data_IF_383194248808
#
_entry.id   IF_383194248808
#
_cell.length_a   1.000
_cell.length_b   1.000
_cell.length_c   1.000
_cell.angle_alpha   90.00
_cell.angle_beta   90.00
_cell.angle_gamma   90.00
#
_symmetry.space_group_name_H-M   'P 1'
#
loop_
_entity.id
_entity.type
_entity.pdbx_description
1 polymer ?
#
# COMPACT_ATOMS: atom_id res chain seq x y z
N UNK A 1 -23.69 17.50 -5.26
CA UNK A 1 -23.90 16.20 -5.89
C UNK A 1 -23.20 16.66 -7.41
N UNK A 2 -21.71 16.41 -7.63
CA UNK A 2 -21.24 16.38 -9.42
C UNK A 2 -21.59 15.33 -10.18
N UNK A 3 -22.33 15.49 -10.91
CA UNK A 3 -22.65 14.43 -11.96
C UNK A 3 -21.87 14.04 -12.94
N UNK A 4 -20.85 13.39 -13.11
CA UNK A 4 -20.19 13.16 -14.28
C UNK A 4 -20.97 12.45 -15.65
N UNK A 5 -21.37 13.20 -16.64
CA UNK A 5 -21.83 12.89 -17.59
C UNK A 5 -20.88 12.21 -18.42
N UNK A 6 -21.30 10.66 -18.48
CA UNK A 6 -20.41 10.06 -18.98
C UNK A 6 -21.22 9.70 -20.72
N UNK A 7 -20.36 10.57 -21.63
CA UNK A 7 -20.69 9.95 -23.45
C UNK A 7 -20.75 8.67 -23.55
N UNK A 8 -21.35 8.75 -24.27
CA UNK A 8 -21.49 6.76 -24.43
C UNK A 8 -22.38 5.55 -23.35
N UNK A 9 -23.57 5.81 -23.62
CA UNK A 9 -24.31 4.53 -23.12
C UNK A 9 -24.42 3.93 -21.99
N UNK A 10 -23.80 4.90 -20.86
CA UNK A 10 -23.64 4.17 -19.83
C UNK A 10 -24.54 4.11 -18.83
N UNK A 11 -24.82 3.74 -17.96
CA UNK A 11 -26.05 4.12 -16.88
C UNK A 11 -25.59 4.75 -16.28
N UNK A 12 -26.20 5.95 -15.63
CA UNK A 12 -25.60 7.12 -14.41
C UNK A 12 -25.22 6.32 -13.03
N UNK A 13 -23.79 6.69 -13.08
CA UNK A 13 -23.12 6.29 -11.68
C UNK A 13 -23.40 7.28 -10.76
N UNK A 14 -24.14 6.75 -9.69
CA UNK A 14 -23.83 8.05 -8.58
C UNK A 14 -22.92 7.96 -7.65
N UNK A 15 -22.35 9.37 -7.79
CA UNK A 15 -20.86 9.86 -7.40
C UNK A 15 -21.48 10.36 -5.46
N UNK A 16 -21.28 9.11 -4.54
CA UNK A 16 -20.71 9.92 -3.18
C UNK A 16 -19.66 10.49 -2.80
N UNK A 17 -19.62 11.91 -2.35
CA UNK A 17 -18.72 12.35 -1.66
C UNK A 17 -18.53 12.20 -0.21
N UNK A 18 -16.91 10.77 0.09
CA UNK A 18 -17.27 10.56 1.35
C UNK A 18 -15.66 11.00 1.78
N UNK A 19 -15.76 11.32 3.07
CA UNK A 19 -14.10 11.84 3.48
C UNK A 19 -13.28 11.05 3.45
N UNK A 20 -12.13 11.24 4.30
CA UNK A 20 -11.03 10.35 4.07
C UNK A 20 -10.77 9.50 4.76
N UNK A 21 -10.53 8.10 4.38
CA UNK A 21 -11.12 7.09 5.55
C UNK A 21 -9.82 6.67 6.25
N UNK A 22 -9.38 5.81 7.49
CA UNK A 22 -8.52 5.43 7.88
C UNK A 22 -7.36 5.26 7.11
N UNK A 23 -6.04 5.55 7.31
CA UNK A 23 -4.61 5.64 6.34
C UNK A 23 -4.73 6.11 5.34
N UNK A 24 -5.91 7.03 4.86
CA UNK A 24 -5.62 7.89 3.46
C UNK A 24 -5.06 9.03 3.29
N UNK A 25 -4.23 9.23 2.84
CA UNK A 25 -3.04 10.71 2.41
C UNK A 25 -4.07 11.68 1.82
N UNK A 26 -4.32 13.09 2.64
CA UNK A 26 -4.42 14.22 2.18
C UNK A 26 -4.13 15.16 0.82
N UNK A 27 -2.70 14.55 0.85
CA UNK A 27 -1.98 15.02 -0.47
C UNK A 27 -1.03 13.56 -0.45
N UNK A 28 -0.94 13.71 -1.70
CA UNK A 28 -0.03 12.56 -1.96
C UNK A 28 1.69 13.02 -2.67
N UNK A 29 2.22 12.27 -1.77
CA UNK A 29 3.68 12.76 -2.10
C UNK A 29 4.50 12.61 -3.40
N UNK A 30 5.14 12.84 -4.02
CA UNK A 30 5.74 12.89 -5.45
C UNK A 30 7.02 11.98 -5.12
N UNK A 31 7.51 12.22 -4.25
CA UNK A 31 9.02 11.88 -3.83
C UNK A 31 9.14 10.97 -2.52
N UNK A 32 9.35 10.01 -2.39
CA UNK A 32 9.44 8.84 -1.23
C UNK A 32 11.03 9.34 -0.83
N UNK A 33 11.23 9.37 0.68
CA UNK A 33 12.11 9.60 1.42
C UNK A 33 13.24 9.22 0.32
N UNK A 34 14.50 9.07 0.55
CA UNK A 34 15.75 8.77 -0.33
C UNK A 34 15.61 8.67 -1.67
N UNK A 35 14.89 9.51 -2.22
CA UNK A 35 15.11 9.46 -3.61
C UNK A 35 15.87 10.59 -4.29
N UNK A 36 16.94 10.79 -4.71
CA UNK A 36 17.89 11.47 -5.09
C UNK A 36 17.31 12.39 -6.78
N UNK A 37 16.93 13.25 -6.36
CA UNK A 37 16.31 14.11 -7.87
C UNK A 37 17.52 15.13 -8.50
N UNK A 38 17.86 14.54 -9.46
CA UNK A 38 18.66 15.16 -10.68
C UNK A 38 18.04 15.92 -11.66
N UNK A 39 18.61 17.43 -11.48
CA UNK A 39 17.96 18.01 -12.81
C UNK A 39 18.23 17.24 -14.34
N UNK A 40 18.01 17.72 -15.42
CA UNK A 40 18.11 17.26 -16.34
C UNK A 40 18.09 18.25 -17.66
N UNK A 41 18.35 18.59 -18.84
CA UNK A 41 18.94 19.80 -19.89
C UNK A 41 17.25 20.64 -19.46
N UNK A 42 16.54 19.76 -19.72
CA UNK A 42 14.85 20.62 -19.70
C UNK A 42 15.26 20.65 -18.33
N UNK A 43 14.40 22.36 -18.14
CA UNK A 43 14.38 22.54 -16.95
C UNK A 43 12.92 22.42 -15.92
N UNK A 44 12.60 21.88 -16.46
CA UNK A 44 11.22 21.45 -16.20
C UNK A 44 10.86 19.53 -15.80
N UNK A 45 12.19 18.91 -16.06
CA UNK A 45 12.04 17.39 -16.23
C UNK A 45 13.22 16.89 -14.83
N UNK A 46 12.82 16.51 -14.19
CA UNK A 46 13.92 16.38 -12.98
C UNK A 46 13.83 14.58 -13.59
N UNK A 47 14.95 13.42 -12.96
CA UNK A 47 15.44 12.49 -12.67
C UNK A 47 15.29 11.61 -11.24
N UNK A 48 14.55 10.90 -11.11
CA UNK A 48 14.39 10.38 -9.74
C UNK A 48 15.38 9.18 -9.58
N UNK A 49 16.48 9.17 -8.91
CA UNK A 49 17.04 7.96 -8.35
C UNK A 49 17.12 7.30 -7.55
N UNK A 50 16.22 6.40 -7.04
CA UNK A 50 16.48 5.08 -6.25
C UNK A 50 17.79 4.50 -5.95
N UNK A 51 17.97 4.37 -4.95
CA UNK A 51 19.08 2.97 -4.74
C UNK A 51 18.22 1.65 -4.94
N UNK A 52 18.98 0.60 -6.19
CA UNK A 52 18.37 -0.38 -6.26
C UNK A 52 18.41 -1.56 -5.20
N UNK A 53 17.37 -1.65 -5.29
CA UNK A 53 16.79 -2.84 -3.70
C UNK A 53 17.32 -4.05 -4.23
N UNK A 54 18.14 -4.73 -3.18
CA UNK A 54 18.44 -6.11 -3.54
C UNK A 54 16.76 -7.21 -4.00
N UNK A 55 17.16 -7.59 -5.26
CA UNK A 55 15.86 -8.09 -5.47
C UNK A 55 15.55 -9.53 -4.81
N UNK A 56 16.78 -10.36 -4.14
CA UNK A 56 16.76 -11.55 -3.16
C UNK A 56 16.10 -10.99 -2.09
N UNK A 57 16.72 -9.83 -1.56
CA UNK A 57 15.80 -9.13 0.11
C UNK A 57 14.48 -9.12 -0.32
N UNK A 58 14.35 -8.71 -1.34
CA UNK A 58 12.69 -8.01 -1.46
C UNK A 58 11.97 -9.48 -1.40
N UNK A 59 12.30 -10.65 -2.37
CA UNK A 59 11.58 -11.67 -2.46
C UNK A 59 11.42 -12.38 -0.79
N UNK A 60 12.65 -12.48 -0.19
CA UNK A 60 12.63 -13.04 1.15
C UNK A 60 11.58 -12.16 1.74
N UNK A 61 11.77 -10.98 1.87
CA UNK A 61 11.00 -10.14 2.81
C UNK A 61 9.37 -10.22 2.33
N UNK A 62 8.67 -10.35 1.11
CA UNK A 62 7.28 -10.77 0.53
C UNK A 62 6.73 -11.98 0.86
N UNK A 63 8.18 -13.32 0.85
CA UNK A 63 7.74 -14.62 1.26
C UNK A 63 7.42 -14.53 3.00
N UNK A 64 7.83 -14.16 3.64
CA UNK A 64 7.73 -13.48 5.06
C UNK A 64 6.31 -13.12 5.61
N UNK A 65 6.27 -11.93 4.71
CA UNK A 65 4.78 -11.43 4.69
C UNK A 65 3.85 -12.21 4.25
N UNK A 66 3.81 -12.78 3.39
CA UNK A 66 2.92 -13.79 3.10
C UNK A 66 2.38 -14.92 3.94
N UNK A 67 4.02 -15.48 4.66
CA UNK A 67 3.55 -16.36 6.42
C UNK A 67 3.08 -15.51 7.12
N UNK A 68 3.27 -14.46 7.62
CA UNK A 68 2.58 -13.88 8.64
C UNK A 68 0.84 -13.73 8.26
N UNK A 69 0.18 -13.34 7.07
CA UNK A 69 -0.92 -13.08 6.67
C UNK A 69 -1.28 -14.33 7.00
N UNK A 70 -0.81 -15.54 5.87
CA UNK A 70 -1.39 -17.09 6.35
C UNK A 70 -1.35 -17.58 7.74
N UNK A 71 -0.72 -16.89 9.11
CA UNK A 71 -0.66 -17.43 10.17
C UNK A 71 -1.83 -16.51 11.01
N UNK A 72 -2.52 -15.48 10.17
CA UNK A 72 -3.12 -14.46 10.85
C UNK A 72 -2.26 -13.62 12.06
N UNK A 73 -0.84 -12.88 12.05
CA UNK A 73 -0.01 -12.15 13.06
C UNK A 73 0.09 -11.31 12.28
N UNK A 74 -1.29 -10.43 12.89
CA UNK A 74 -1.17 -8.86 12.16
C UNK A 74 0.27 -8.23 12.69
N UNK A 75 0.08 -8.26 13.57
CA UNK A 75 1.51 -7.42 14.77
C UNK A 75 2.64 -7.88 13.93
N UNK A 76 3.08 -8.62 13.59
CA UNK A 76 4.08 -8.74 13.06
C UNK A 76 4.44 -8.62 11.45
N UNK A 77 2.80 -8.76 11.11
CA UNK A 77 2.83 -8.30 9.51
C UNK A 77 3.47 -6.51 9.52
N UNK A 78 2.72 -6.26 10.57
CA UNK A 78 3.06 -4.62 10.73
C UNK A 78 4.33 -4.17 10.87
N UNK A 79 5.28 -4.37 11.81
CA UNK A 79 6.37 -4.58 11.71
C UNK A 79 7.67 -4.67 10.84
N UNK A 80 6.98 -5.98 10.17
CA UNK A 80 7.56 -6.28 9.20
C UNK A 80 7.89 -5.24 7.79
N UNK A 81 6.41 -4.61 7.87
CA UNK A 81 6.26 -3.38 6.57
C UNK A 81 7.02 -2.01 7.12
N UNK A 82 6.86 -1.97 8.67
CA UNK A 82 7.68 -0.79 8.77
C UNK A 82 9.40 -0.57 9.09
N UNK A 83 9.59 -2.03 9.16
CA UNK A 83 10.99 -2.46 8.19
C UNK A 83 11.04 -2.75 7.39
N UNK A 84 10.69 -2.40 6.23
CA UNK A 84 10.55 -3.07 4.83
C UNK A 84 10.72 -1.76 3.98
N UNK A 85 9.36 -0.85 4.51
CA UNK A 85 9.45 0.61 3.79
C UNK A 85 9.45 1.50 4.63
N UNK A 86 11.04 2.58 4.57
CA UNK A 86 11.02 3.41 5.15
C UNK A 86 9.91 4.46 5.59
N UNK A 87 9.19 4.49 4.79
CA UNK A 87 8.23 5.74 4.88
C UNK A 87 6.59 4.74 5.36
N UNK A 88 6.66 4.08 5.33
CA UNK A 88 5.57 2.72 5.85
C UNK A 88 4.93 3.44 7.81
N UNK A 89 4.24 4.27 7.61
CA UNK A 89 3.66 4.45 9.74
C UNK A 89 2.22 4.03 9.44
N UNK A 90 1.78 2.83 10.01
CA UNK A 90 0.57 2.25 10.83
C UNK A 90 0.34 3.18 11.74
N UNK A 91 -1.19 3.63 11.68
CA UNK A 91 -1.44 4.52 12.33
C UNK A 91 -1.73 3.66 14.09
N UNK A 92 -1.89 4.37 15.05
CA UNK A 92 -2.42 4.09 16.17
C UNK A 92 -3.72 3.13 16.42
N UNK A 93 -4.34 3.52 15.07
CA UNK A 93 -6.00 2.22 15.15
C UNK A 93 -5.72 0.99 14.30
N UNK A 94 -4.64 1.52 13.90
CA UNK A 94 -4.00 0.11 12.67
C UNK A 94 -3.17 -1.17 13.98
N UNK A 95 -2.34 -0.30 14.52
CA UNK A 95 -1.80 -0.92 15.54
C UNK A 95 -2.40 -1.78 16.51
N UNK A 96 -3.71 -1.11 17.03
CA UNK A 96 -4.95 -1.45 18.22
C UNK A 96 -5.13 -2.64 17.76
N UNK A 97 -5.95 -2.46 16.24
CA UNK A 97 -6.49 -3.70 15.93
C UNK A 97 -5.50 -4.84 15.27
N UNK A 98 -4.39 -4.56 14.71
CA UNK A 98 -3.02 -5.76 14.98
C UNK A 98 -3.07 -6.82 16.48
N UNK A 99 -3.22 -5.82 17.88
CA UNK A 99 -3.08 -6.42 18.75
C UNK A 99 -4.33 -7.61 19.32
N UNK A 100 -5.66 -6.62 18.92
CA UNK A 100 -6.77 -7.53 19.10
C UNK A 100 -6.81 -8.70 18.40
N UNK A 101 -6.30 -8.97 17.22
CA UNK A 101 -6.66 -9.82 16.27
C UNK A 101 -4.99 -10.72 16.20
N UNK A 102 -5.10 -11.32 17.28
CA UNK A 102 -4.14 -12.88 17.71
C UNK A 102 -5.05 -13.80 17.27
N UNK A 103 -6.33 -13.59 16.31
CA UNK A 103 -7.00 -14.75 16.10
C UNK A 103 -6.36 -15.64 14.83
N UNK A 104 -6.39 -16.92 14.98
CA UNK A 104 -5.64 -17.66 13.70
C UNK A 104 -7.18 -17.78 12.63
N UNK A 105 -6.58 -17.32 11.30
CA UNK A 105 -7.49 -17.13 10.10
C UNK A 105 -8.01 -18.94 9.91
N UNK A 106 -9.00 -19.03 10.05
CA UNK A 106 -9.59 -19.83 9.25
C UNK A 106 -9.18 -19.84 7.92
N UNK A 107 -8.63 -20.94 7.45
CA UNK A 107 -8.43 -20.77 6.03
C UNK A 107 -9.88 -21.04 5.21
N UNK A 108 -10.11 -19.45 4.49
CA UNK A 108 -10.96 -19.90 3.34
C UNK A 108 -10.35 -20.60 2.50
N UNK A 109 -10.35 -21.52 1.92
CA UNK A 109 -10.10 -23.13 1.29
C UNK A 109 -11.28 -22.41 -0.08
N UNK A 110 -10.43 -21.43 -0.81
CA UNK A 110 -11.20 -21.08 -1.96
C UNK A 110 -10.46 -20.16 -3.21
N UNK A 111 -8.92 -19.71 -2.91
CA UNK A 111 -8.14 -18.70 -3.98
C UNK A 111 -7.69 -19.83 -5.58
N UNK A 112 -7.99 -19.39 -6.29
CA UNK A 112 -7.86 -20.22 -7.61
C UNK A 112 -6.30 -19.87 -7.69
N UNK A 113 -5.40 -21.19 -7.56
CA UNK A 113 -4.31 -21.33 -7.84
C UNK A 113 -3.88 -20.94 -9.49
N UNK A 114 -3.65 -19.57 -9.62
CA UNK A 114 -3.14 -19.67 -11.45
C UNK A 114 -2.41 -19.98 -11.45
N UNK A 115 -2.55 -21.02 -13.05
CA UNK A 115 -1.74 -21.89 -13.37
C UNK A 115 -0.14 -21.23 -14.40
#
# INVERSE_FOLDING_TARGET
MLALEAEAGYARVAVEVVGLGPGEKRCEELTTQGLRMCPTAHRRIWVARQKTSDGAAVTRTIARLRRMVEHGDAEATLDLLAAAVPDFEASDEAWAWARRRSVPVVRRSGWPRSA
#
